data_IF_649698884231
#
_entry.id   IF_649698884231
#
_cell.length_a   1.000
_cell.length_b   1.000
_cell.length_c   1.000
_cell.angle_alpha   90.00
_cell.angle_beta   90.00
_cell.angle_gamma   90.00
#
_symmetry.space_group_name_H-M   'P 1'
#
loop_
_entity.id
_entity.type
_entity.pdbx_description
1 polymer ?
#
# COMPACT_ATOMS: atom_id res chain seq x y z
N UNK A 1 -19.81 -39.22 34.08
CA UNK A 1 -20.92 -38.49 32.78
C UNK A 1 -20.11 -37.28 32.75
N UNK A 2 -19.81 -36.21 33.53
CA UNK A 2 -19.43 -34.86 33.35
C UNK A 2 -18.41 -34.83 32.55
N UNK A 3 -17.00 -35.87 32.39
CA UNK A 3 -15.65 -36.23 31.46
C UNK A 3 -16.01 -35.99 29.67
N UNK A 4 -17.36 -36.66 29.73
CA UNK A 4 -17.41 -37.20 28.27
C UNK A 4 -18.08 -36.40 27.88
N UNK A 5 -19.37 -35.69 28.55
CA UNK A 5 -19.69 -34.02 27.84
C UNK A 5 -18.34 -33.03 27.12
N UNK A 6 -17.71 -32.96 28.40
CA UNK A 6 -16.59 -31.97 27.97
C UNK A 6 -15.89 -32.74 26.51
N UNK A 7 -15.27 -33.61 26.99
CA UNK A 7 -14.77 -34.58 25.89
C UNK A 7 -15.36 -33.87 24.75
N UNK A 8 -16.46 -34.61 24.37
CA UNK A 8 -17.50 -34.14 22.81
C UNK A 8 -17.62 -32.69 23.20
N UNK A 9 -17.72 -31.64 23.76
CA UNK A 9 -17.90 -30.43 23.57
C UNK A 9 -16.41 -29.90 23.07
N UNK A 10 -15.29 -30.36 23.80
CA UNK A 10 -13.98 -29.73 22.99
C UNK A 10 -13.90 -30.44 21.61
N UNK A 11 -14.39 -31.49 21.46
CA UNK A 11 -14.14 -32.04 20.16
C UNK A 11 -14.70 -31.54 18.88
N UNK A 12 -15.95 -31.29 19.36
CA UNK A 12 -16.86 -30.70 18.83
C UNK A 12 -16.50 -28.79 17.89
N UNK A 13 -15.78 -28.49 18.83
CA UNK A 13 -15.33 -27.04 19.14
C UNK A 13 -13.79 -26.80 18.32
N UNK A 14 -13.01 -27.88 18.57
CA UNK A 14 -11.93 -28.11 17.85
C UNK A 14 -12.66 -28.22 16.35
N UNK A 15 -13.33 -29.05 15.93
CA UNK A 15 -13.53 -29.34 14.94
C UNK A 15 -14.14 -28.31 14.08
N UNK A 16 -14.80 -27.15 14.73
CA UNK A 16 -15.28 -26.09 14.20
C UNK A 16 -14.78 -25.23 13.94
N UNK A 17 -13.63 -25.25 15.04
CA UNK A 17 -12.68 -23.78 15.40
C UNK A 17 -11.58 -24.29 13.78
N UNK A 18 -11.10 -24.95 13.95
CA UNK A 18 -9.92 -25.59 12.90
C UNK A 18 -10.70 -26.02 11.28
N UNK A 19 -11.84 -27.16 11.39
CA UNK A 19 -12.16 -27.75 10.59
C UNK A 19 -12.83 -26.38 9.41
N UNK A 20 -13.73 -25.41 10.15
CA UNK A 20 -13.77 -23.93 9.37
C UNK A 20 -13.13 -23.31 8.35
N UNK A 21 -11.78 -22.82 8.81
CA UNK A 21 -10.77 -22.19 8.03
C UNK A 21 -10.09 -23.33 7.50
N UNK A 22 -9.77 -25.01 7.72
CA UNK A 22 -9.29 -25.54 6.73
C UNK A 22 -10.26 -26.16 5.61
N UNK A 23 -11.72 -26.01 6.10
CA UNK A 23 -12.51 -26.22 4.66
C UNK A 23 -12.38 -24.90 3.80
N UNK A 24 -12.40 -23.54 4.12
CA UNK A 24 -12.16 -22.21 3.16
C UNK A 24 -10.92 -22.76 2.85
N UNK A 25 -9.44 -22.93 3.07
CA UNK A 25 -8.40 -23.27 2.52
C UNK A 25 -8.13 -24.07 1.65
N UNK A 26 -8.93 -24.75 2.00
CA UNK A 26 -9.36 -26.34 1.16
C UNK A 26 -10.21 -25.67 -0.35
N UNK A 27 -11.12 -25.03 -0.50
CA UNK A 27 -11.81 -24.55 -1.95
C UNK A 27 -11.38 -23.47 -2.06
N UNK A 28 -10.97 -22.68 -1.68
CA UNK A 28 -10.46 -21.72 -1.97
C UNK A 28 -9.22 -21.57 -2.90
N UNK A 29 -9.30 -21.28 -3.73
CA UNK A 29 -7.77 -21.23 -5.22
C UNK A 29 -6.97 -20.26 -4.34
N UNK A 30 -5.86 -20.77 -5.23
CA UNK A 30 -4.91 -20.02 -4.88
C UNK A 30 -4.55 -18.93 -5.80
N UNK A 31 -3.77 -17.86 -5.57
CA UNK A 31 -3.56 -16.92 -6.21
C UNK A 31 -2.76 -16.88 -7.84
N UNK A 32 -1.99 -18.05 -8.15
CA UNK A 32 -2.14 -18.95 -9.19
C UNK A 32 -2.81 -19.46 -10.19
N UNK A 33 -3.33 -19.77 -9.41
CA UNK A 33 -4.69 -20.56 -9.77
C UNK A 33 -5.53 -19.40 -10.86
N UNK A 34 -6.44 -18.81 -9.64
CA UNK A 34 -6.77 -17.67 -10.08
C UNK A 34 -6.10 -16.95 -11.43
N UNK A 35 -4.99 -16.38 -11.20
CA UNK A 35 -3.82 -15.98 -12.03
C UNK A 35 -4.17 -16.86 -13.50
N UNK A 36 -3.94 -17.83 -13.55
CA UNK A 36 -4.49 -19.10 -14.56
C UNK A 36 -5.91 -18.48 -15.21
N UNK A 37 -6.46 -18.07 -14.70
CA UNK A 37 -8.16 -17.83 -14.94
C UNK A 37 -8.53 -16.48 -15.36
N UNK A 38 -7.65 -15.45 -15.27
CA UNK A 38 -7.17 -14.18 -15.85
C UNK A 38 -7.56 -14.50 -18.07
N UNK A 39 -8.29 -12.98 -18.03
CA UNK A 39 -7.49 -13.03 -19.35
C UNK A 39 -6.61 -12.56 -19.57
N UNK A 40 -5.99 -12.73 -20.83
CA UNK A 40 -4.28 -12.26 -21.16
C UNK A 40 -4.23 -10.82 -20.87
N UNK A 41 -5.05 -10.34 -21.01
CA UNK A 41 -4.56 -8.22 -20.80
C UNK A 41 -4.34 -8.34 -19.46
N UNK A 42 -5.60 -9.04 -18.05
CA UNK A 42 -5.25 -9.05 -16.97
C UNK A 42 -3.83 -9.33 -16.44
N UNK A 43 -3.53 -10.49 -16.92
CA UNK A 43 -2.37 -11.23 -16.95
C UNK A 43 -0.81 -10.11 -16.87
N UNK A 44 -0.82 -9.41 -18.23
CA UNK A 44 0.06 -8.57 -18.40
C UNK A 44 -0.11 -7.78 -17.28
N UNK A 45 -1.15 -7.11 -16.97
CA UNK A 45 -1.35 -5.97 -16.18
C UNK A 45 -0.20 -6.16 -14.85
N UNK A 46 -0.91 -7.78 -14.35
CA UNK A 46 -0.76 -8.09 -13.07
C UNK A 46 0.66 -8.22 -12.69
N UNK A 47 1.47 -8.86 -14.19
CA UNK A 47 2.39 -9.08 -13.83
C UNK A 47 3.87 -7.75 -13.83
N UNK A 48 3.43 -7.02 -14.69
CA UNK A 48 3.83 -5.46 -15.07
C UNK A 48 3.62 -5.15 -13.31
N UNK A 49 2.28 -4.51 -12.68
CA UNK A 49 2.70 -4.19 -11.52
C UNK A 49 2.93 -5.26 -10.04
N UNK A 50 3.20 -6.60 -10.58
CA UNK A 50 3.84 -6.99 -9.11
C UNK A 50 4.41 -6.35 -8.36
N UNK A 51 5.87 -5.73 -8.66
CA UNK A 51 6.79 -5.49 -8.12
C UNK A 51 6.03 -3.93 -7.15
N UNK A 52 5.53 -2.77 -8.20
CA UNK A 52 4.75 -1.87 -7.70
C UNK A 52 3.90 -2.22 -6.34
N UNK A 53 2.94 -3.44 -6.26
CA UNK A 53 2.00 -2.95 -5.44
C UNK A 53 2.71 -4.39 -4.56
N UNK A 54 3.98 -4.97 -4.45
CA UNK A 54 4.53 -5.50 -3.18
C UNK A 54 5.15 -4.39 -2.82
N UNK A 55 5.81 -3.29 -3.14
CA UNK A 55 6.24 -2.19 -2.57
C UNK A 55 5.60 -1.05 -2.26
N UNK A 56 3.84 -1.18 -2.93
CA UNK A 56 3.32 0.07 -2.02
C UNK A 56 2.55 -0.73 -0.73
N UNK A 57 2.23 -2.19 -0.72
CA UNK A 57 1.95 -2.82 0.24
C UNK A 57 2.86 -3.01 1.24
N UNK A 58 4.40 -2.89 1.13
CA UNK A 58 5.20 -2.69 2.23
C UNK A 58 5.12 -1.10 2.77
N UNK A 59 4.85 -0.22 1.56
CA UNK A 59 4.88 1.01 2.18
C UNK A 59 3.64 1.26 2.83
N UNK A 60 2.59 0.75 2.70
CA UNK A 60 1.45 0.76 3.15
C UNK A 60 1.62 0.20 4.69
N UNK A 61 1.88 -0.97 4.70
CA UNK A 61 1.96 -1.50 6.26
C UNK A 61 3.28 -0.73 6.91
N UNK A 62 4.13 -0.06 6.71
CA UNK A 62 5.64 0.62 7.09
C UNK A 62 4.75 1.75 8.16
N UNK A 63 3.74 2.85 6.64
CA UNK A 63 2.86 3.88 7.71
C UNK A 63 2.03 3.36 8.95
N UNK A 64 1.33 2.02 8.47
CA UNK A 64 0.43 1.54 9.41
C UNK A 64 0.98 1.39 10.80
N UNK A 65 2.36 0.91 10.84
CA UNK A 65 3.40 0.72 12.11
C UNK A 65 3.75 1.61 12.77
N UNK A 66 4.24 2.84 11.57
CA UNK A 66 4.15 4.27 12.33
C UNK A 66 3.16 4.70 12.45
N UNK A 67 1.90 4.93 12.41
CA UNK A 67 0.68 5.76 12.61
C UNK A 67 -0.16 5.10 14.25
N UNK A 68 0.32 3.41 14.22
CA UNK A 68 0.00 2.58 15.43
C UNK A 68 0.80 3.40 16.85
N UNK A 69 1.74 3.74 16.46
CA UNK A 69 2.84 5.09 17.75
C UNK A 69 2.25 5.69 17.94
N UNK A 70 1.59 6.02 17.43
CA UNK A 70 0.69 7.30 18.17
C UNK A 70 -0.90 7.17 18.97
N UNK A 71 -0.74 7.64 20.23
CA UNK A 71 -1.90 7.66 21.32
C UNK A 71 -3.35 7.97 20.09
N UNK A 72 -3.63 8.64 19.25
CA UNK A 72 -4.48 9.38 18.36
C UNK A 72 -5.02 8.17 17.64
N UNK A 73 -6.22 8.20 17.26
CA UNK A 73 -6.81 7.40 16.42
C UNK A 73 -5.50 7.39 14.93
N UNK A 74 -6.05 5.93 14.33
CA UNK A 74 -4.98 5.38 13.04
C UNK A 74 -5.76 6.83 11.57
N UNK A 75 -7.06 6.71 11.54
CA UNK A 75 -7.29 7.43 11.21
C UNK A 75 -6.88 9.71 10.93
N UNK A 76 -6.96 9.84 11.92
CA UNK A 76 -6.71 11.04 12.45
C UNK A 76 -5.33 11.67 12.01
N UNK A 77 -4.33 10.46 12.58
CA UNK A 77 -3.05 10.95 11.93
C UNK A 77 -2.21 10.55 10.86
N UNK A 78 -3.74 9.78 9.97
CA UNK A 78 -2.98 9.51 8.48
C UNK A 78 -3.69 10.77 7.82
N UNK A 79 -4.90 11.16 8.30
CA UNK A 79 -5.47 12.57 7.64
C UNK A 79 -4.05 13.49 8.05
N UNK A 80 -3.75 13.56 9.24
CA UNK A 80 -2.72 15.08 9.29
C UNK A 80 -1.50 14.60 8.60
N UNK A 81 -1.01 13.33 8.40
CA UNK A 81 -0.08 13.40 7.55
C UNK A 81 -0.08 13.39 5.54
N UNK A 82 -1.54 13.06 5.04
CA UNK A 82 -1.89 13.62 4.35
C UNK A 82 -2.05 14.67 3.80
N UNK A 83 -2.26 15.62 5.09
CA UNK A 83 -2.24 17.33 4.70
C UNK A 83 -0.83 18.08 4.61
N UNK A 84 0.19 17.04 5.75
CA UNK A 84 1.60 17.82 5.65
C UNK A 84 2.05 17.07 4.22
N UNK A 85 1.73 16.27 4.01
CA UNK A 85 2.15 15.90 2.54
C UNK A 85 2.08 16.51 1.12
N UNK A 86 0.74 16.93 1.48
CA UNK A 86 -0.04 18.20 0.39
C UNK A 86 0.63 19.43 0.18
N UNK A 87 1.16 19.73 1.84
CA UNK A 87 1.08 21.53 1.75
C UNK A 87 2.96 21.25 1.17
N UNK A 88 3.98 20.59 2.02
CA UNK A 88 5.14 19.94 1.29
C UNK A 88 5.57 19.54 -0.12
N UNK A 89 4.00 19.08 -1.00
CA UNK A 89 4.03 18.84 -2.06
C UNK A 89 4.04 20.60 -3.27
N UNK A 90 2.78 21.36 -2.51
CA UNK A 90 3.17 22.57 -2.64
C UNK A 90 4.24 23.26 -3.38
N UNK A 91 4.58 23.48 -1.86
CA UNK A 91 6.01 24.52 -1.26
C UNK A 91 7.26 23.19 -2.42
N UNK A 92 7.57 22.33 -2.18
CA UNK A 92 8.21 21.75 -3.52
C UNK A 92 8.00 21.96 -5.11
N UNK A 93 6.76 21.90 -5.08
CA UNK A 93 6.13 22.71 -6.44
C UNK A 93 6.36 24.38 -7.45
N UNK A 94 6.24 24.86 -5.90
CA UNK A 94 6.25 26.61 -6.06
C UNK A 94 7.93 26.74 -6.22
N UNK A 95 8.88 25.97 -5.70
CA UNK A 95 10.30 25.94 -5.46
C UNK A 95 10.97 25.93 -6.51
N UNK A 96 10.42 24.45 -7.15
CA UNK A 96 10.71 24.18 -8.61
C UNK A 96 10.66 24.95 -9.74
N UNK A 97 9.54 25.99 -9.69
CA UNK A 97 8.98 27.18 -10.41
C UNK A 97 9.82 28.18 -10.65
N UNK A 98 10.32 28.42 -8.89
CA UNK A 98 11.21 29.39 -8.84
C UNK A 98 13.08 29.09 -9.70
N UNK A 99 13.25 27.88 -9.15
CA UNK A 99 14.16 27.72 -9.80
C UNK A 99 14.39 27.77 -11.40
N UNK A 100 13.61 27.21 -11.91
CA UNK A 100 13.54 27.41 -13.28
C UNK A 100 13.09 28.27 -13.81
N UNK A 101 12.57 29.10 -13.02
CA UNK A 101 12.45 30.51 -13.85
C UNK A 101 13.55 31.62 -13.68
N UNK A 102 14.73 31.16 -12.82
CA UNK A 102 15.72 31.74 -12.25
C UNK A 102 16.92 31.41 -13.88
N UNK A 103 16.66 29.59 -14.06
CA UNK A 103 17.72 29.36 -14.74
C UNK A 103 17.45 29.89 -15.90
N UNK A 104 15.84 29.88 -16.62
CA UNK A 104 15.62 30.73 -18.29
C UNK A 104 16.08 32.23 -17.76
N UNK A 105 16.49 32.69 -16.58
CA UNK A 105 16.60 34.20 -16.91
C UNK A 105 18.35 34.73 -16.84
N UNK A 106 19.14 33.43 -16.31
CA UNK A 106 20.10 33.13 -16.06
C UNK A 106 20.98 32.68 -17.89
N UNK A 107 20.40 31.84 -18.54
CA UNK A 107 20.20 31.29 -19.88
C UNK A 107 20.52 32.40 -20.73
N UNK A 108 18.77 33.27 -20.66
CA UNK A 108 18.63 34.38 -21.45
C UNK A 108 20.11 35.71 -21.33
N UNK A 109 20.30 35.67 -19.84
CA UNK A 109 21.43 36.63 -19.98
C UNK A 109 22.77 36.28 -20.54
N UNK A 110 23.09 35.01 -20.35
CA UNK A 110 24.13 34.60 -21.36
C UNK A 110 24.36 34.81 -22.57
N UNK A 111 22.59 34.42 -23.20
CA UNK A 111 22.76 33.99 -24.89
C UNK A 111 23.05 36.07 -24.96
N UNK A 112 22.30 36.70 -24.31
CA UNK A 112 22.91 38.34 -24.54
C UNK A 112 23.68 38.63 -24.40
N UNK A 113 24.83 37.90 -23.82
CA UNK A 113 26.31 38.61 -23.46
C UNK A 113 27.02 37.84 -24.94
N UNK A 114 26.73 36.58 -25.17
CA UNK A 114 27.26 36.21 -26.75
C UNK A 114 27.19 36.32 -28.30
N UNK A 115 25.80 37.39 -27.86
CA UNK A 115 25.38 38.19 -28.93
C UNK A 115 25.98 39.86 -29.21
N UNK A 116 26.74 39.89 -28.57
CA UNK A 116 27.41 41.62 -28.47
C UNK A 116 28.45 41.33 -28.53
#
# INVERSE_FOLDING_TARGET
MKAFTWVKMLTAGSVLCIGGPALVYYVSPSEEELFKRYNPDLQRRALEGRQERQEDFDKFVCRLKEYSKSDKPIWTVWEEDVERRRRLGIEQELERRKAAAAAAESHKAEMQKTLR
#
